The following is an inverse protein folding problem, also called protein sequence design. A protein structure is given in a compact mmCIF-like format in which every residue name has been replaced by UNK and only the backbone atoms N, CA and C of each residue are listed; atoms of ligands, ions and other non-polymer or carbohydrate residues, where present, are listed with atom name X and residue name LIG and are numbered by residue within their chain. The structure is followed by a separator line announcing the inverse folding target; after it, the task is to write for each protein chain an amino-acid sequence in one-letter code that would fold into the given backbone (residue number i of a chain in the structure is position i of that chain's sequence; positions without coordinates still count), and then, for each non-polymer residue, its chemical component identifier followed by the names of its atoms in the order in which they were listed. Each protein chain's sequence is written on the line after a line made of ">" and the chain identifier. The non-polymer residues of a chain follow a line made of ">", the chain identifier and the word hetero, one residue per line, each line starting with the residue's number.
data_IF_976734071682
#
_entry.id   IF_976734071682
#
_cell.length_a   1.000
_cell.length_b   1.000
_cell.length_c   1.000
_cell.angle_alpha   90.00
_cell.angle_beta   90.00
_cell.angle_gamma   90.00
#
_symmetry.space_group_name_H-M   'P 1'
#
loop_
_entity.id
_entity.type
_entity.pdbx_description
1 polymer ?
#
# COMPACT_ATOMS: atom_id res chain seq x y z
N UNK A 1 15.88 -10.68 7.86
CA UNK A 1 14.19 -10.04 7.03
C UNK A 1 13.64 -11.00 6.01
N UNK A 2 12.90 -11.74 5.91
CA UNK A 2 12.48 -12.23 4.53
C UNK A 2 12.08 -11.02 3.89
N UNK A 3 12.73 -11.45 2.17
CA UNK A 3 12.76 -10.92 1.59
C UNK A 3 11.10 -11.16 1.03
N UNK A 4 9.87 -10.06 1.25
CA UNK A 4 9.13 -9.73 1.12
C UNK A 4 8.72 -10.05 -0.56
N UNK A 5 9.09 -9.54 -1.48
CA UNK A 5 9.41 -9.55 -3.11
C UNK A 5 9.93 -11.33 -3.39
N UNK A 6 10.83 -11.77 -2.61
CA UNK A 6 10.99 -13.99 -3.18
C UNK A 6 9.46 -13.89 -2.85
N UNK A 7 9.19 -13.79 -1.40
CA UNK A 7 7.73 -14.29 -0.90
C UNK A 7 6.93 -14.56 -1.88
N UNK A 8 6.31 -13.00 -2.54
CA UNK A 8 5.70 -12.71 -3.16
C UNK A 8 5.66 -13.47 -4.74
N UNK A 9 7.24 -13.65 -4.91
CA UNK A 9 7.13 -14.31 -6.71
C UNK A 9 7.43 -16.12 -6.18
N UNK A 10 7.46 -16.69 -5.40
CA UNK A 10 7.52 -17.70 -4.96
C UNK A 10 5.61 -18.32 -4.58
N UNK A 11 5.17 -17.76 -4.29
CA UNK A 11 3.76 -17.20 -3.65
C UNK A 11 3.05 -17.71 -5.53
N UNK A 12 3.57 -16.85 -5.92
CA UNK A 12 2.75 -16.17 -7.47
C UNK A 12 3.17 -17.50 -8.26
N UNK A 13 4.83 -18.23 -8.10
CA UNK A 13 4.90 -19.38 -9.08
C UNK A 13 3.63 -20.62 -8.71
N UNK A 14 3.78 -20.81 -7.50
CA UNK A 14 3.42 -21.86 -7.18
C UNK A 14 1.90 -21.89 -7.13
N UNK A 15 1.11 -20.85 -7.45
CA UNK A 15 -0.34 -20.10 -7.29
C UNK A 15 -0.83 -20.48 -8.73
N UNK A 16 0.67 -20.49 -9.60
CA UNK A 16 0.11 -20.11 -10.84
C UNK A 16 0.00 -22.44 -11.63
N UNK A 17 1.09 -22.50 -11.05
CA UNK A 17 1.10 -24.04 -11.20
C UNK A 17 -0.32 -24.75 -10.63
N UNK A 18 -0.58 -24.52 -9.44
CA UNK A 18 -2.03 -24.85 -9.00
C UNK A 18 -2.92 -25.00 -9.48
N UNK A 19 -3.33 -23.88 -10.08
CA UNK A 19 -4.29 -23.33 -10.91
C UNK A 19 -4.25 -24.10 -12.05
N UNK A 20 -3.01 -24.29 -13.29
CA UNK A 20 -3.74 -25.44 -13.87
C UNK A 20 -3.51 -26.81 -13.42
N UNK A 21 -3.33 -27.02 -12.68
CA UNK A 21 -3.68 -28.90 -11.77
C UNK A 21 -4.68 -28.30 -11.86
N UNK A 22 -5.36 -27.58 -10.81
CA UNK A 22 -6.72 -27.20 -10.67
C UNK A 22 -7.83 -27.75 -11.70
N UNK A 23 -7.68 -26.74 -12.56
CA UNK A 23 -8.11 -27.09 -13.88
C UNK A 23 -8.43 -28.14 -14.47
N UNK A 24 -7.54 -28.64 -14.67
CA UNK A 24 -7.16 -30.36 -15.44
C UNK A 24 -7.86 -31.31 -14.16
N UNK A 25 -7.89 -31.24 -13.03
CA UNK A 25 -8.47 -32.32 -12.06
C UNK A 25 -10.07 -31.45 -11.89
N UNK A 26 -10.36 -30.74 -11.96
CA UNK A 26 -11.45 -30.16 -12.22
C UNK A 26 -12.69 -30.37 -13.16
N UNK A 27 -11.77 -30.80 -14.49
CA UNK A 27 -12.77 -31.26 -15.79
C UNK A 27 -12.75 -32.95 -15.61
N UNK A 28 -11.90 -33.89 -14.81
CA UNK A 28 -12.07 -34.96 -14.84
C UNK A 28 -13.16 -35.71 -14.05
N UNK A 29 -14.46 -36.54 -14.99
CA UNK A 29 -15.24 -37.14 -14.25
C UNK A 29 -15.29 -37.43 -13.17
N UNK A 30 -16.01 -37.37 -12.08
CA UNK A 30 -15.75 -37.98 -10.66
C UNK A 30 -16.61 -39.63 -10.65
N UNK A 31 -16.59 -40.04 -12.19
CA UNK A 31 -17.33 -41.47 -11.75
C UNK A 31 -16.77 -42.47 -12.73
N UNK A 32 -15.53 -42.01 -13.41
CA UNK A 32 -14.91 -42.72 -13.83
C UNK A 32 -13.96 -43.86 -14.16
N UNK A 33 -14.20 -45.25 -14.31
CA UNK A 33 -12.90 -46.11 -13.99
C UNK A 33 -11.61 -45.20 -14.77
N UNK A 34 -10.25 -44.62 -14.37
CA UNK A 34 -9.41 -44.04 -15.01
C UNK A 34 -8.71 -45.27 -15.67
N UNK A 35 -8.79 -45.09 -16.80
CA UNK A 35 -7.62 -46.41 -17.43
C UNK A 35 -6.09 -45.46 -17.42
N UNK A 36 -5.97 -46.06 -16.17
CA UNK A 36 -4.69 -44.94 -15.88
C UNK A 36 -3.13 -45.01 -16.53
N UNK A 37 -2.91 -44.82 -17.33
CA UNK A 37 -1.90 -45.25 -18.01
C UNK A 37 -0.73 -44.69 -17.89
N UNK A 38 0.45 -45.10 -17.50
CA UNK A 38 1.87 -44.68 -16.72
C UNK A 38 1.96 -42.94 -17.27
N UNK A 39 1.73 -42.64 -18.10
CA UNK A 39 1.78 -41.40 -18.56
C UNK A 39 0.72 -40.75 -17.74
N UNK A 40 -0.67 -40.64 -17.69
CA UNK A 40 -1.69 -40.23 -16.75
C UNK A 40 -1.24 -39.97 -15.38
N UNK A 41 -0.68 -41.36 -14.75
CA UNK A 41 0.42 -40.99 -13.32
C UNK A 41 1.00 -40.05 -13.03
N UNK A 42 2.25 -40.33 -14.25
CA UNK A 42 3.03 -39.33 -14.52
C UNK A 42 2.76 -38.16 -13.62
N UNK A 43 1.50 -37.35 -14.80
CA UNK A 43 0.54 -36.07 -14.51
C UNK A 43 0.32 -35.55 -13.35
N UNK A 44 -0.80 -36.61 -12.55
CA UNK A 44 -1.53 -36.66 -11.57
C UNK A 44 -0.27 -36.47 -10.35
N UNK A 45 1.12 -36.82 -10.24
CA UNK A 45 1.90 -36.84 -9.61
C UNK A 45 2.48 -35.61 -9.54
N UNK A 46 2.99 -34.82 -10.60
CA UNK A 46 3.43 -33.65 -11.04
C UNK A 46 1.69 -32.77 -10.62
N UNK A 47 0.61 -32.97 -10.91
CA UNK A 47 -0.19 -32.32 -9.98
C UNK A 47 -0.64 -31.72 -8.81
N UNK A 48 -0.46 -33.06 -8.01
CA UNK A 48 0.05 -33.01 -6.40
C UNK A 48 1.21 -32.25 -5.71
N UNK A 49 1.86 -32.78 -6.69
CA UNK A 49 3.21 -31.92 -6.23
C UNK A 49 3.23 -30.33 -6.29
N UNK A 50 2.45 -29.81 -8.09
CA UNK A 50 2.16 -28.64 -7.50
C UNK A 50 1.70 -28.01 -6.40
N UNK A 51 0.45 -28.73 -5.84
CA UNK A 51 -1.18 -28.36 -4.70
C UNK A 51 -0.22 -28.26 -3.91
N UNK A 52 0.74 -29.62 -3.21
CA UNK A 52 1.47 -29.37 -2.00
C UNK A 52 2.32 -27.66 -1.95
N UNK A 53 3.01 -27.92 -2.83
CA UNK A 53 3.56 -26.86 -3.10
C UNK A 53 2.86 -25.37 -2.88
N UNK A 54 1.81 -25.59 -3.70
CA UNK A 54 1.21 -24.10 -2.83
C UNK A 54 0.44 -23.78 -1.97
N UNK A 55 0.23 -24.96 -1.41
CA UNK A 55 0.09 -25.37 0.30
C UNK A 55 0.98 -24.66 1.19
N UNK A 56 2.14 -25.19 1.08
CA UNK A 56 3.48 -24.81 1.81
C UNK A 56 3.29 -23.16 1.92
N UNK A 57 3.78 -23.13 0.58
CA UNK A 57 3.78 -21.58 0.25
C UNK A 57 2.64 -20.54 0.40
N UNK A 58 1.23 -20.83 0.45
CA UNK A 58 0.12 -20.48 1.20
C UNK A 58 0.25 -20.20 2.57
N UNK A 59 0.85 -20.65 3.55
CA UNK A 59 0.26 -20.78 4.98
C UNK A 59 0.51 -19.66 5.86
N UNK A 60 -0.32 -19.69 7.11
CA UNK A 60 -1.18 -18.38 7.00
C UNK A 60 -0.46 -17.28 7.97
N UNK A 61 1.12 -17.93 8.29
CA UNK A 61 2.45 -16.90 8.12
C UNK A 61 2.87 -15.80 7.21
N UNK A 62 2.74 -16.17 5.86
CA UNK A 62 2.93 -15.93 4.80
C UNK A 62 1.96 -15.14 3.92
N UNK A 63 0.82 -15.56 4.23
CA UNK A 63 -0.63 -14.73 4.07
C UNK A 63 -0.76 -13.38 4.57
N UNK A 64 -0.38 -13.36 5.74
CA UNK A 64 -0.46 -12.49 7.06
C UNK A 64 0.43 -11.79 6.30
N UNK A 65 2.07 -11.86 6.67
CA UNK A 65 3.74 -11.23 5.97
C UNK A 65 3.08 -10.39 4.61
N UNK A 66 2.37 -11.12 3.87
CA UNK A 66 1.62 -9.91 2.65
C UNK A 66 1.04 -9.24 2.50
N UNK A 67 -0.02 -9.45 3.44
CA UNK A 67 -1.34 -8.43 4.26
C UNK A 67 -0.37 -7.34 4.67
N UNK A 68 0.18 -7.65 5.50
CA UNK A 68 0.97 -6.84 6.77
C UNK A 68 1.87 -5.71 5.47
N UNK A 69 2.67 -6.02 4.65
CA UNK A 69 3.17 -5.74 3.82
C UNK A 69 2.48 -4.62 2.73
N UNK A 70 1.36 -5.48 2.24
CA UNK A 70 0.29 -4.06 1.54
C UNK A 70 -0.23 -3.12 2.30
N UNK A 71 -1.04 -3.57 3.69
CA UNK A 71 -1.15 -2.40 3.89
C UNK A 71 -0.23 -1.33 4.56
N UNK A 72 1.09 -1.89 4.70
CA UNK A 72 2.34 -0.77 4.91
C UNK A 72 2.29 0.28 3.74
N UNK A 73 2.74 -0.19 2.02
CA UNK A 73 2.43 0.06 0.81
C UNK A 73 1.35 1.16 0.72
N UNK A 74 -0.09 0.63 1.28
CA UNK A 74 -0.93 1.53 0.92
C UNK A 74 -1.06 2.71 1.70
N UNK A 75 -0.40 2.63 2.83
CA UNK A 75 -0.41 3.69 3.99
C UNK A 75 1.12 4.91 3.21
N UNK A 76 1.91 4.50 2.59
CA UNK A 76 2.85 5.00 2.03
C UNK A 76 2.44 5.83 0.92
N UNK A 77 1.46 4.85 -0.26
CA UNK A 77 0.97 5.67 -1.20
C UNK A 77 -0.31 6.91 -0.58
N UNK A 78 -0.65 6.60 0.25
CA UNK A 78 -1.68 7.81 0.49
C UNK A 78 -0.58 8.85 1.50
N UNK A 79 0.23 8.53 2.18
CA UNK A 79 0.77 9.47 2.46
C UNK A 79 1.59 10.44 1.33
N UNK A 80 2.28 9.53 0.55
CA UNK A 80 3.09 10.29 -0.73
C UNK A 80 1.86 11.08 -1.44
N UNK A 81 0.72 10.61 -1.92
CA UNK A 81 -0.38 11.52 -2.62
C UNK A 81 -0.45 12.82 -1.69
N UNK A 82 -0.92 12.82 -0.27
CA UNK A 82 -0.79 13.83 0.53
C UNK A 82 -0.20 14.81 0.59
N UNK A 83 0.95 14.57 0.21
CA UNK A 83 2.20 15.17 0.39
C UNK A 83 2.57 15.98 -0.93
N UNK A 84 2.23 15.14 -2.05
CA UNK A 84 2.19 16.23 -3.21
C UNK A 84 0.90 16.74 -3.36
N UNK A 85 0.09 16.41 -3.14
CA UNK A 85 -1.29 18.06 -3.35
C UNK A 85 -0.84 18.72 -2.19
N UNK A 86 -0.11 18.95 -1.29
CA UNK A 86 0.25 20.05 -0.12
C UNK A 86 1.50 20.47 -0.36
N UNK A 87 2.33 19.93 -0.98
CA UNK A 87 3.57 20.31 -1.71
C UNK A 87 3.37 21.32 -3.32
N UNK A 88 2.07 20.91 -3.49
CA UNK A 88 1.98 20.77 -5.38
C UNK A 88 0.85 22.66 -5.01
N UNK A 89 0.09 22.62 -3.67
CA UNK A 89 -0.38 23.89 -3.47
C UNK A 89 0.21 24.95 -3.31
N UNK A 90 0.99 24.65 -2.14
CA UNK A 90 1.94 25.75 -1.22
C UNK A 90 2.55 25.98 -1.84
N UNK A 91 3.62 25.21 -2.84
CA UNK A 91 4.91 26.10 -3.86
C UNK A 91 4.08 27.17 -4.85
N UNK A 92 3.28 26.63 -5.06
CA UNK A 92 2.40 27.16 -6.65
C UNK A 92 1.55 28.62 -6.31
N UNK A 93 1.38 28.46 -4.85
CA UNK A 93 0.71 29.55 -4.04
C UNK A 93 1.86 30.80 -3.78
N UNK A 94 2.71 30.04 -2.82
CA UNK A 94 3.85 31.17 -2.70
C UNK A 94 4.51 31.73 -3.85
N UNK A 95 4.98 30.75 -4.90
CA UNK A 95 5.13 31.39 -6.02
C UNK A 95 3.91 32.50 -6.89
N UNK A 96 2.44 32.58 -7.03
CA UNK A 96 2.06 33.26 -7.53
C UNK A 96 2.09 34.57 -6.34
N UNK A 97 2.30 34.88 -5.11
CA UNK A 97 1.81 35.46 -3.89
C UNK A 97 3.60 36.50 -4.40
N UNK A 98 4.59 36.07 -4.52
CA UNK A 98 6.04 36.25 -4.87
C UNK A 98 5.81 37.27 -6.15
N UNK A 99 5.24 36.43 -6.97
CA UNK A 99 5.19 37.04 -8.48
C UNK A 99 4.21 38.33 -8.17
N UNK A 100 2.74 38.17 -7.66
CA UNK A 100 2.10 39.45 -7.57
C UNK A 100 2.59 40.38 -6.87
N UNK A 101 3.53 40.00 -5.79
CA UNK A 101 4.29 41.53 -5.27
C UNK A 101 5.35 42.02 -6.24
N UNK A 102 6.37 41.17 -6.97
CA UNK A 102 7.31 42.00 -7.43
C UNK A 102 6.61 42.69 -8.93
N UNK A 103 5.40 42.53 -9.39
CA UNK A 103 4.89 42.87 -10.27
C UNK A 103 3.41 44.01 -9.69
N UNK A 104 3.55 44.52 -8.69
CA UNK A 104 2.43 45.22 -7.67
C UNK A 104 1.08 44.53 -7.93
N UNK A 105 0.67 43.68 -8.20
CA UNK A 105 -0.61 43.05 -8.28
C UNK A 105 -1.46 42.91 -6.97
N UNK A 106 -2.46 43.30 -7.09
CA UNK A 106 -3.30 42.57 -5.42
C UNK A 106 -3.03 41.24 -6.08
N UNK A 107 -2.88 40.19 -4.96
CA UNK A 107 -3.62 39.16 -5.10
C UNK A 107 -5.18 38.59 -4.27
N UNK A 108 -5.95 38.47 -4.50
CA UNK A 108 -7.16 37.98 -4.03
C UNK A 108 -7.28 37.19 -3.35
N UNK A 109 -7.64 37.68 -2.15
CA UNK A 109 -7.32 36.84 -0.46
C UNK A 109 -8.17 34.88 -0.87
N UNK A 110 -6.96 34.16 -1.28
CA UNK A 110 -7.81 32.58 -1.34
C UNK A 110 -7.88 32.01 0.06
N UNK A 111 -9.07 31.46 0.31
CA UNK A 111 -9.57 30.93 1.29
C UNK A 111 -8.93 30.72 1.59
N UNK A 112 -7.88 29.86 3.19
CA UNK A 112 -7.44 29.62 4.13
C UNK A 112 -7.08 28.09 4.27
N UNK A 113 -6.28 27.46 3.67
CA UNK A 113 -6.11 25.98 3.53
C UNK A 113 -6.72 25.41 5.03
N UNK A 114 -7.09 24.36 4.84
CA UNK A 114 -7.67 23.36 6.10
C UNK A 114 -6.12 23.07 6.84
N UNK A 115 -5.56 23.72 6.67
CA UNK A 115 -3.99 23.17 6.98
C UNK A 115 -3.47 24.46 8.05
N UNK A 116 -3.49 25.45 7.72
CA UNK A 116 -3.72 26.72 8.70
C UNK A 116 -4.82 26.66 9.71
N UNK A 117 -4.55 25.42 10.02
CA UNK A 117 -5.76 25.52 11.81
C UNK A 117 -5.60 26.63 12.30
N UNK A 118 -6.32 27.57 12.36
CA UNK A 118 -7.00 28.41 13.02
C UNK A 118 -5.92 29.18 13.96
N UNK A 119 -5.53 30.24 14.17
CA UNK A 119 -5.12 30.86 15.15
C UNK A 119 -6.11 31.20 16.12
N UNK A 120 -6.70 30.63 17.01
CA UNK A 120 -7.67 30.86 17.97
C UNK A 120 -6.50 32.27 18.88
N UNK A 121 -7.02 33.24 18.73
CA UNK A 121 -6.58 34.13 19.29
C UNK A 121 -7.12 34.45 21.12
N UNK A 122 -7.12 33.17 21.79
CA UNK A 122 -7.25 33.53 23.30
C UNK A 122 -6.86 34.79 23.93
N UNK A 123 -7.91 35.66 24.06
CA UNK A 123 -7.23 36.43 24.85
C UNK A 123 -6.85 36.05 26.54
N UNK A 124 -5.47 36.12 26.44
CA UNK A 124 -5.34 35.83 27.92
C UNK A 124 -5.72 36.97 28.98
N UNK A 125 -6.07 36.57 29.87
CA UNK A 125 -6.23 37.66 30.75
C UNK A 125 -4.83 38.54 31.35
N UNK A 126 -4.57 39.84 31.54
CA UNK A 126 -3.26 40.24 32.10
C UNK A 126 -2.59 39.80 33.08
N UNK A 127 -1.50 39.04 32.57
CA UNK A 127 -0.64 38.21 34.20
C UNK A 127 -0.15 36.97 34.02
N UNK A 128 -0.71 36.16 32.37
CA UNK A 128 0.19 34.71 32.27
C UNK A 128 1.28 35.28 31.75
N UNK A 129 2.17 35.03 32.47
CA UNK A 129 3.77 35.00 31.45
C UNK A 129 4.01 33.66 31.76
N UNK A 130 4.19 32.88 30.47
CA UNK A 130 4.87 31.38 30.36
C UNK A 130 6.52 31.74 31.00
N UNK A 131 6.70 31.18 32.14
CA UNK A 131 8.02 31.21 33.16
C UNK A 131 8.90 30.79 32.13
N UNK A 132 8.93 29.99 31.01
CA UNK A 132 9.59 28.97 30.36
C UNK A 132 10.91 29.49 29.11
N UNK A 133 10.41 31.26 29.13
CA UNK A 133 11.27 31.42 27.87
C UNK A 133 11.88 33.60 28.61
N UNK A 134 12.53 33.41 29.75
CA UNK A 134 13.16 34.55 30.34
C UNK A 134 14.35 34.44 29.53
N UNK A 135 15.01 35.14 27.99
CA UNK A 135 16.52 35.30 28.12
C UNK A 135 17.10 36.11 29.50
N UNK A 136 18.65 35.12 29.48
CA UNK A 136 19.23 35.90 30.67
C UNK A 136 19.56 36.92 30.38
#
# INVERSE_FOLDING_TARGET
>A
MNDITALMATMKAAAEKATEAHERLSAMPSDGLFDASLAENAQLESDITALIAHNDASSPANVLALVGALEKAQAITAAAEKLVRCKGRYHSEQNYRAMAALFGVNTPDLPPLESESRTVTVKLPTGYVCSAWAPD
#
